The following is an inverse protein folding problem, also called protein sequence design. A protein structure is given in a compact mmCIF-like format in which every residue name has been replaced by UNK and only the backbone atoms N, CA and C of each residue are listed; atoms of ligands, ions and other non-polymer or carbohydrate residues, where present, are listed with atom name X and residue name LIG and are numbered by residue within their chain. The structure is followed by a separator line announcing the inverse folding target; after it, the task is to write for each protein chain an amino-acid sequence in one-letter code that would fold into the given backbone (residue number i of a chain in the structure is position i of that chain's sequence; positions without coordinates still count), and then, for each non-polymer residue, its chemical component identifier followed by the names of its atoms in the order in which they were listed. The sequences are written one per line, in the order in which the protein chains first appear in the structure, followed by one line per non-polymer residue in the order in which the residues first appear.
data_IF_531261114305
#
_entry.id   IF_531261114305
#
_cell.length_a   1.000
_cell.length_b   1.000
_cell.length_c   1.000
_cell.angle_alpha   90.00
_cell.angle_beta   90.00
_cell.angle_gamma   90.00
#
_symmetry.space_group_name_H-M   'P 1'
#
loop_
_entity.id
_entity.type
_entity.pdbx_description
1 polymer ?
#
# COMPACT_ATOMS: atom_id res chain seq x y z
N UNK A 1 -20.84 13.64 -0.76
CA UNK A 1 -20.27 13.01 -0.14
C UNK A 1 -20.17 13.40 0.92
N UNK A 2 -20.92 13.04 2.22
CA UNK A 2 -20.34 13.43 3.66
C UNK A 2 -18.67 14.07 3.81
N UNK A 3 -17.78 15.41 4.15
CA UNK A 3 -17.17 15.70 4.69
C UNK A 3 -15.87 14.35 5.33
N UNK A 4 -16.26 13.70 6.08
CA UNK A 4 -15.24 12.46 5.68
C UNK A 4 -15.63 10.80 6.37
N UNK A 5 -16.60 11.15 5.63
CA UNK A 5 -16.87 9.25 4.86
C UNK A 5 -15.97 8.17 4.87
N UNK A 6 -14.63 8.81 3.60
CA UNK A 6 -13.68 8.39 3.57
C UNK A 6 -12.62 8.11 4.57
N UNK A 7 -12.47 8.87 5.50
CA UNK A 7 -11.76 9.08 6.88
C UNK A 7 -12.49 7.74 7.55
N UNK A 8 -13.39 8.16 7.95
CA UNK A 8 -14.54 7.57 8.69
C UNK A 8 -14.45 5.74 8.39
N UNK A 9 -14.47 5.03 7.02
CA UNK A 9 -14.92 4.27 6.63
C UNK A 9 -13.31 3.50 6.77
N UNK A 10 -12.29 4.18 6.51
CA UNK A 10 -10.55 3.71 6.31
C UNK A 10 -10.37 3.19 8.48
N UNK A 11 -11.10 4.50 9.15
CA UNK A 11 -10.70 3.82 10.60
C UNK A 11 -11.47 2.85 10.89
N UNK A 12 -12.54 2.76 10.37
CA UNK A 12 -13.10 1.89 10.45
C UNK A 12 -12.60 0.27 10.17
N UNK A 13 -11.83 0.24 9.42
CA UNK A 13 -11.60 -0.99 8.58
C UNK A 13 -10.46 -0.85 8.95
N UNK A 14 -9.78 -0.11 9.49
CA UNK A 14 -8.46 -0.42 10.22
C UNK A 14 -8.71 -0.79 11.59
N UNK A 15 -9.67 -0.21 12.52
CA UNK A 15 -9.74 -0.75 13.99
C UNK A 15 -10.74 -2.34 13.79
N UNK A 16 -11.52 -2.54 12.72
CA UNK A 16 -11.78 -4.05 12.69
C UNK A 16 -10.80 -4.69 12.33
N UNK A 17 -9.05 -4.59 12.14
CA UNK A 17 -8.04 -5.14 12.12
C UNK A 17 -7.55 -5.32 13.03
N UNK A 18 -7.43 -4.13 14.01
CA UNK A 18 -6.85 -4.10 14.94
C UNK A 18 -7.83 -5.20 16.38
N UNK A 19 -9.60 -4.79 16.48
CA UNK A 19 -10.67 -6.00 17.06
C UNK A 19 -9.73 -7.00 16.46
N UNK A 20 -10.15 -7.33 15.43
CA UNK A 20 -10.29 -8.99 14.82
C UNK A 20 -8.83 -9.90 15.71
N UNK A 21 -7.38 -9.23 15.90
CA UNK A 21 -6.59 -9.95 16.68
C UNK A 21 -6.63 -10.19 18.32
N UNK A 22 -7.99 -8.88 19.11
CA UNK A 22 -8.16 -9.21 20.67
C UNK A 22 -9.50 -10.23 20.14
N UNK A 23 -10.39 -9.97 19.46
CA UNK A 23 -11.04 -11.48 19.43
C UNK A 23 -10.44 -12.73 19.14
N UNK A 24 -9.86 -12.61 18.36
CA UNK A 24 -9.18 -14.13 18.21
C UNK A 24 -8.19 -14.91 19.72
N UNK A 25 -7.71 -13.58 20.36
CA UNK A 25 -6.83 -13.90 21.42
C UNK A 25 -8.13 -14.11 22.72
N UNK A 26 -9.05 -13.33 22.87
CA UNK A 26 -10.13 -13.51 23.46
C UNK A 26 -10.51 -15.18 23.64
N UNK A 27 -10.42 -15.90 21.96
CA UNK A 27 -10.93 -17.07 21.86
C UNK A 27 -10.32 -18.45 22.35
N UNK A 28 -8.89 -18.03 22.41
CA UNK A 28 -7.66 -19.08 22.62
C UNK A 28 -6.84 -18.83 23.84
N UNK A 29 -7.60 -17.96 25.16
CA UNK A 29 -7.27 -18.33 26.24
C UNK A 29 -8.28 -19.46 27.13
N UNK A 30 -7.68 -19.95 27.58
CA UNK A 30 -7.80 -21.54 28.36
C UNK A 30 -9.02 -21.20 29.52
N UNK A 31 -9.26 -19.85 30.09
CA UNK A 31 -10.32 -19.47 30.88
C UNK A 31 -11.96 -19.29 29.99
N UNK A 32 -11.64 -19.09 29.01
CA UNK A 32 -12.97 -18.59 28.11
C UNK A 32 -13.15 -19.90 26.94
N UNK A 33 -12.47 -21.05 27.28
CA UNK A 33 -12.36 -22.08 26.17
C UNK A 33 -13.83 -22.66 26.25
N UNK A 34 -14.52 -22.64 27.45
CA UNK A 34 -15.78 -23.48 27.77
C UNK A 34 -16.84 -22.60 26.75
N UNK A 35 -16.74 -21.42 26.25
CA UNK A 35 -17.81 -20.29 25.72
C UNK A 35 -17.72 -20.69 24.29
N UNK A 36 -16.56 -21.33 23.51
CA UNK A 36 -16.51 -21.64 22.14
C UNK A 36 -16.09 -23.07 22.06
N UNK A 37 -17.01 -23.56 21.94
CA UNK A 37 -16.66 -25.08 21.34
C UNK A 37 -14.93 -26.07 21.29
N UNK A 38 -15.19 -26.80 22.43
CA UNK A 38 -14.40 -27.86 22.86
C UNK A 38 -13.84 -28.72 22.15
N UNK A 39 -14.20 -28.87 20.38
CA UNK A 39 -13.85 -29.86 19.45
C UNK A 39 -13.05 -28.72 18.24
N UNK A 40 -12.51 -27.44 18.67
CA UNK A 40 -12.57 -26.51 17.26
C UNK A 40 -10.43 -26.33 18.29
N UNK A 41 -9.32 -26.42 16.90
CA UNK A 41 -8.06 -25.58 17.13
C UNK A 41 -8.60 -24.63 16.04
N UNK A 42 -8.66 -23.67 16.85
CA UNK A 42 -8.96 -21.75 15.95
C UNK A 42 -8.03 -21.20 16.81
N UNK A 43 -7.32 -20.12 15.64
CA UNK A 43 -6.82 -19.25 16.12
C UNK A 43 -5.70 -18.69 15.26
N UNK A 44 -5.81 -17.72 15.78
CA UNK A 44 -4.57 -16.37 14.34
C UNK A 44 -3.21 -16.82 15.05
N UNK A 45 -1.82 -17.68 14.79
CA UNK A 45 -1.05 -17.54 15.46
C UNK A 45 -0.28 -16.43 16.17
N UNK A 46 0.62 -16.36 16.90
CA UNK A 46 0.30 -15.37 18.31
C UNK A 46 1.40 -13.99 17.17
N UNK A 47 2.43 -14.82 16.72
CA UNK A 47 3.35 -14.02 15.26
C UNK A 47 2.30 -13.33 13.96
N UNK A 48 1.67 -13.82 13.96
CA UNK A 48 0.81 -13.30 12.38
C UNK A 48 -0.29 -12.25 12.89
N UNK A 49 -0.71 -12.63 13.81
CA UNK A 49 -1.87 -11.88 15.10
C UNK A 49 -1.45 -10.51 15.26
N UNK A 50 -0.28 -10.53 16.02
CA UNK A 50 1.22 -9.16 15.98
C UNK A 50 0.99 -8.60 14.68
N UNK A 51 1.76 -9.50 13.34
CA UNK A 51 1.85 -8.52 11.64
C UNK A 51 0.59 -8.10 11.76
N UNK A 52 -0.96 -8.81 11.73
CA UNK A 52 -1.86 -8.00 11.62
C UNK A 52 -2.28 -7.07 12.17
N UNK A 53 -2.20 -6.99 13.51
CA UNK A 53 -2.08 -6.04 14.72
C UNK A 53 -1.61 -4.83 14.29
N UNK A 54 -0.31 -4.58 13.98
CA UNK A 54 1.11 -3.77 13.73
C UNK A 54 0.55 -3.45 12.18
N UNK A 55 0.21 -4.26 10.95
CA UNK A 55 -0.32 -3.59 9.85
C UNK A 55 -2.00 -2.42 10.45
N UNK A 56 -3.09 -3.08 11.16
CA UNK A 56 -3.48 -2.52 11.65
C UNK A 56 -3.50 -0.90 11.87
N UNK A 57 -2.68 -0.97 12.84
CA UNK A 57 -2.02 0.28 13.52
C UNK A 57 -1.81 1.29 12.84
N UNK A 58 -0.84 0.66 11.73
CA UNK A 58 0.14 1.58 10.55
C UNK A 58 -0.65 1.80 9.55
N UNK A 59 -2.12 1.45 9.41
CA UNK A 59 -3.02 2.00 8.32
C UNK A 59 -3.94 2.76 9.31
N UNK A 60 -4.09 2.92 10.23
CA UNK A 60 -4.91 3.82 10.76
C UNK A 60 -4.41 4.79 11.03
N UNK A 61 -2.92 5.02 11.41
CA UNK A 61 -2.50 6.00 11.49
C UNK A 61 -2.08 7.08 10.28
N UNK A 62 -2.14 6.20 9.02
CA UNK A 62 -1.86 6.43 7.81
C UNK A 62 -3.16 7.04 6.89
N UNK A 63 -4.20 6.69 7.24
CA UNK A 63 -5.42 7.27 7.56
C UNK A 63 -5.63 8.28 7.93
N UNK A 64 -5.41 8.50 9.37
CA UNK A 64 -5.74 9.75 9.92
C UNK A 64 -4.68 10.92 9.63
N UNK A 65 -3.87 10.82 8.93
CA UNK A 65 -2.95 11.36 8.47
C UNK A 65 -3.34 11.69 7.57
N UNK A 66 -3.48 11.21 6.48
CA UNK A 66 -4.27 11.21 4.74
C UNK A 66 -5.37 12.37 4.88
N UNK A 67 -6.15 12.14 6.08
CA UNK A 67 -7.62 12.66 6.23
C UNK A 67 -7.74 13.87 6.37
N UNK A 68 -6.98 14.86 7.00
CA UNK A 68 -7.08 16.24 7.01
C UNK A 68 -6.65 17.05 5.90
N UNK A 69 -7.54 18.43 5.42
CA UNK A 69 -7.22 18.94 4.61
C UNK A 69 -5.84 19.33 4.02
N UNK A 70 -5.10 20.02 5.34
CA UNK A 70 -3.77 20.06 5.34
C UNK A 70 -3.01 19.27 4.52
N UNK A 71 -3.17 17.88 4.48
CA UNK A 71 -2.85 16.73 3.94
C UNK A 71 -2.67 16.90 2.66
N UNK A 72 -3.10 17.51 2.61
CA UNK A 72 -2.65 18.30 0.51
C UNK A 72 -1.88 19.62 0.48
N UNK A 73 -1.32 19.91 0.89
CA UNK A 73 0.06 20.65 1.00
C UNK A 73 1.31 19.88 0.57
N UNK A 74 2.18 20.74 -0.19
CA UNK A 74 2.80 19.83 -0.92
C UNK A 74 3.81 19.20 0.01
N UNK A 75 4.58 20.04 0.92
CA UNK A 75 5.54 19.32 1.73
C UNK A 75 5.07 18.25 2.79
N UNK A 76 3.70 18.56 3.30
CA UNK A 76 3.13 17.46 4.25
C UNK A 76 2.41 16.33 3.45
N UNK A 77 2.31 16.26 2.04
CA UNK A 77 1.82 15.32 1.37
C UNK A 77 3.09 14.48 1.20
N UNK A 78 4.27 14.87 1.01
CA UNK A 78 5.52 14.47 0.92
C UNK A 78 5.91 13.90 2.34
N UNK A 79 6.01 14.32 3.07
CA UNK A 79 5.92 13.73 4.69
C UNK A 79 4.81 12.65 5.01
N UNK A 80 3.90 12.59 4.53
CA UNK A 80 2.84 11.21 4.81
C UNK A 80 3.00 10.57 4.02
N UNK A 81 3.55 10.73 2.93
CA UNK A 81 3.89 9.57 2.15
C UNK A 81 5.01 8.60 2.05
N UNK A 82 6.20 9.45 2.38
CA UNK A 82 7.34 9.18 3.22
C UNK A 82 7.33 8.62 4.61
N UNK A 83 6.51 8.61 5.45
CA UNK A 83 5.83 8.39 6.56
C UNK A 83 5.35 6.78 6.93
N UNK A 84 4.25 6.93 5.47
CA UNK A 84 3.34 5.91 5.52
C UNK A 84 4.35 4.75 4.93
N UNK A 85 5.32 4.80 3.97
CA UNK A 85 6.46 4.03 3.66
C UNK A 85 7.54 3.36 4.32
N UNK A 86 7.95 4.45 5.60
CA UNK A 86 8.47 4.23 6.61
C UNK A 86 8.12 2.84 7.74
N UNK A 87 6.31 3.30 7.93
CA UNK A 87 6.11 2.37 9.01
C UNK A 87 5.48 1.39 8.15
N UNK A 88 5.47 0.73 7.14
CA UNK A 88 5.32 -0.37 6.42
C UNK A 88 6.74 -1.14 6.15
N UNK A 89 7.89 -0.67 5.79
CA UNK A 89 9.41 -0.93 6.08
C UNK A 89 9.58 -1.32 7.70
N UNK A 90 9.05 -0.25 8.83
CA UNK A 90 9.67 -0.88 10.43
C UNK A 90 8.63 -1.94 10.40
N UNK A 91 7.45 -2.49 9.94
CA UNK A 91 6.58 -3.50 10.36
C UNK A 91 7.46 -4.76 9.84
N UNK A 92 8.31 -4.50 8.31
CA UNK A 92 8.44 -5.12 7.86
C UNK A 92 10.37 -5.98 8.41
N UNK A 93 11.06 -5.07 9.30
CA UNK A 93 11.96 -5.52 9.83
C UNK A 93 11.61 -6.08 11.40
N UNK A 94 10.71 -5.87 11.67
CA UNK A 94 10.42 -6.64 12.99
C UNK A 94 9.72 -7.72 12.98
N UNK A 95 8.72 -8.04 11.54
CA UNK A 95 8.69 -9.45 11.79
C UNK A 95 9.15 -10.38 11.03
N UNK A 96 9.97 -9.89 9.48
CA UNK A 96 10.50 -10.53 8.38
C UNK A 96 12.30 -10.49 8.97
N UNK A 97 12.65 -11.72 9.37
CA UNK A 97 13.57 -11.93 9.83
C UNK A 97 14.46 -12.90 8.72
N UNK A 98 13.43 -13.75 8.29
CA UNK A 98 14.42 -14.48 7.15
C UNK A 98 15.25 -13.20 6.09
N UNK A 99 16.01 -14.26 5.13
CA UNK A 99 16.92 -13.99 3.97
C UNK A 99 16.26 -14.16 3.41
N UNK A 100 15.93 -13.82 2.16
CA UNK A 100 15.74 -14.10 0.76
C UNK A 100 16.46 -14.29 -0.41
N UNK A 101 16.98 -14.70 -0.75
CA UNK A 101 17.52 -14.87 -1.73
C UNK A 101 16.78 -14.57 -3.10
N UNK A 102 17.11 -13.55 -4.07
CA UNK A 102 16.40 -13.58 -4.80
C UNK A 102 17.42 -14.09 -6.27
N UNK A 103 17.48 -15.27 -7.26
CA UNK A 103 17.67 -15.37 -8.24
C UNK A 103 17.58 -14.87 -9.40
N UNK A 104 18.40 -13.59 -9.71
CA UNK A 104 17.89 -12.91 -10.79
C UNK A 104 18.40 -14.32 -12.42
N UNK A 105 17.79 -15.31 -12.32
CA UNK A 105 17.94 -16.05 -13.71
C UNK A 105 16.64 -15.44 -14.88
N UNK A 106 16.67 -15.57 -15.97
CA UNK A 106 16.08 -14.90 -16.96
C UNK A 106 14.80 -14.22 -16.52
N UNK A 107 13.68 -14.99 -15.99
CA UNK A 107 12.47 -14.74 -15.85
C UNK A 107 12.30 -13.28 -14.50
N UNK A 108 12.96 -13.86 -13.49
CA UNK A 108 12.86 -12.96 -12.22
C UNK A 108 13.49 -11.94 -12.47
N UNK A 109 14.44 -11.58 -13.11
CA UNK A 109 15.56 -10.09 -13.25
C UNK A 109 14.51 -9.80 -14.58
N UNK A 110 13.69 -10.51 -15.96
CA UNK A 110 12.98 -9.26 -16.79
C UNK A 110 11.81 -8.64 -15.95
N UNK A 111 11.26 -9.28 -15.00
CA UNK A 111 9.80 -8.91 -14.28
C UNK A 111 10.70 -7.58 -13.09
N UNK A 112 11.48 -7.83 -12.53
CA UNK A 112 11.89 -6.74 -11.58
C UNK A 112 12.81 -5.57 -13.00
N UNK A 113 13.61 -6.22 -13.67
CA UNK A 113 13.58 -5.21 -14.49
C UNK A 113 12.85 -4.25 -15.20
N UNK A 114 11.70 -4.13 -15.67
CA UNK A 114 10.39 -4.22 -16.04
C UNK A 114 9.97 -2.95 -14.60
N UNK A 115 9.62 -3.45 -13.80
CA UNK A 115 9.22 -2.57 -12.08
C UNK A 115 10.74 -1.36 -12.07
N UNK A 116 11.33 -1.99 -12.19
CA UNK A 116 12.26 -0.91 -11.80
C UNK A 116 12.69 0.42 -13.17
N UNK A 117 12.83 0.09 -14.06
CA UNK A 117 12.85 0.33 -15.62
C UNK A 117 11.28 1.34 -15.47
N UNK A 118 10.35 1.00 -15.12
CA UNK A 118 9.06 2.04 -15.56
C UNK A 118 8.88 3.02 -14.05
N UNK A 119 9.67 2.42 -12.89
CA UNK A 119 9.50 3.27 -11.81
C UNK A 119 10.53 4.54 -11.64
N UNK A 120 12.00 4.00 -12.38
CA UNK A 120 13.02 4.73 -12.93
C UNK A 120 12.97 5.94 -14.15
N UNK A 121 12.13 5.67 -14.99
CA UNK A 121 11.65 6.01 -16.26
C UNK A 121 10.55 7.37 -15.89
N UNK A 122 9.63 6.87 -15.05
CA UNK A 122 8.33 7.52 -14.54
C UNK A 122 9.19 9.12 -13.28
N UNK A 123 10.35 8.55 -12.68
CA UNK A 123 11.04 9.48 -11.92
C UNK A 123 11.42 10.45 -12.79
N UNK A 124 12.60 9.76 -13.65
CA UNK A 124 12.99 10.80 -14.36
C UNK A 124 12.43 11.56 -15.32
N UNK A 125 10.96 11.16 -15.96
CA UNK A 125 10.40 11.96 -16.82
C UNK A 125 9.73 12.89 -15.79
N UNK A 126 9.38 12.67 -14.58
CA UNK A 126 8.75 13.92 -13.69
C UNK A 126 9.54 14.82 -13.43
N UNK A 127 10.61 14.33 -13.22
CA UNK A 127 12.02 15.15 -12.72
C UNK A 127 12.57 16.14 -14.31
N UNK A 128 12.29 16.03 -15.40
CA UNK A 128 12.78 16.42 -16.25
C UNK A 128 11.93 17.19 -16.73
N UNK A 129 10.35 17.14 -16.62
CA UNK A 129 9.27 17.48 -17.30
C UNK A 129 9.63 19.24 -17.34
N UNK A 130 9.88 20.08 -16.28
CA UNK A 130 9.90 21.06 -16.38
C UNK A 130 11.29 22.01 -16.78
N UNK A 131 12.31 20.83 -17.09
CA UNK A 131 13.46 20.73 -18.00
C UNK A 131 13.68 20.83 -19.03
N UNK A 132 13.01 19.69 -19.56
CA UNK A 132 13.23 19.72 -21.60
C UNK A 132 11.54 19.53 -21.60
N UNK A 133 11.78 19.82 -23.22
CA UNK A 133 10.17 19.45 -23.84
C UNK A 133 9.85 18.07 -23.98
N UNK A 134 11.30 17.24 -24.39
CA UNK A 134 11.18 15.42 -24.17
C UNK A 134 10.16 15.12 -23.08
N UNK A 135 10.89 15.65 -21.96
CA UNK A 135 9.97 14.80 -20.99
C UNK A 135 8.05 14.55 -20.59
N UNK A 136 7.35 15.36 -21.67
CA UNK A 136 6.54 15.32 -21.97
C UNK A 136 5.80 14.36 -23.05
N UNK A 137 7.03 13.72 -23.61
CA UNK A 137 6.66 13.17 -24.88
C UNK A 137 6.78 11.48 -24.16
N UNK A 138 5.58 11.37 -24.99
CA UNK A 138 5.24 9.22 -24.51
C UNK A 138 6.29 8.59 -25.39
N UNK A 139 6.93 9.49 -26.90
CA UNK A 139 8.06 8.38 -27.38
C UNK A 139 9.14 8.58 -26.10
N UNK A 140 9.51 9.71 -25.94
CA UNK A 140 10.62 9.59 -25.04
C UNK A 140 10.55 8.66 -23.40
N UNK A 141 9.34 8.87 -23.10
CA UNK A 141 9.24 7.76 -21.88
C UNK A 141 9.45 6.33 -22.35
N UNK A 142 8.57 6.32 -23.89
CA UNK A 142 9.21 4.36 -24.02
C UNK A 142 10.63 4.14 -24.29
N UNK A 143 11.17 5.67 -25.26
CA UNK A 143 12.48 4.87 -25.06
C UNK A 143 13.25 4.55 -24.27
N UNK A 144 13.36 5.58 -23.01
CA UNK A 144 13.87 5.83 -21.57
C UNK A 144 13.64 4.28 -21.01
N UNK A 145 12.64 3.89 -21.05
CA UNK A 145 11.93 2.65 -20.14
C UNK A 145 12.46 1.70 -21.03
N UNK A 146 12.68 1.54 -22.26
CA UNK A 146 13.36 0.51 -23.12
C UNK A 146 14.67 0.42 -22.86
N UNK A 147 15.42 1.29 -22.78
CA UNK A 147 17.11 1.66 -22.54
C UNK A 147 16.96 0.88 -21.09
N UNK A 148 16.16 1.17 -20.13
CA UNK A 148 16.63 1.10 -18.95
C UNK A 148 15.99 -0.12 -18.19
N UNK A 149 15.40 -0.53 -18.85
CA UNK A 149 15.02 -1.69 -19.00
C UNK A 149 15.73 -3.21 -19.70
N UNK A 150 16.40 -2.85 -21.27
CA UNK A 150 17.55 -3.28 -21.58
C UNK A 150 18.70 -3.37 -20.59
N UNK A 151 19.07 -2.19 -20.24
CA UNK A 151 20.21 -2.26 -19.42
C UNK A 151 20.32 -2.98 -17.86
N UNK A 152 18.83 -2.72 -17.17
CA UNK A 152 18.96 -3.83 -16.10
C UNK A 152 18.72 -4.86 -16.11
N UNK A 153 17.83 -5.46 -17.40
CA UNK A 153 17.71 -6.64 -17.87
C UNK A 153 19.03 -7.53 -17.98
N UNK A 154 19.43 -7.10 -18.93
CA UNK A 154 20.55 -7.66 -19.95
C UNK A 154 22.13 -7.03 -19.17
N UNK A 155 22.63 -6.70 -18.72
CA UNK A 155 23.81 -5.99 -17.96
C UNK A 155 23.89 -6.27 -16.42
N UNK A 156 22.74 -5.35 -15.63
CA UNK A 156 23.04 -5.06 -14.66
C UNK A 156 22.31 -6.62 -13.45
N UNK A 157 21.08 -7.12 -13.89
CA UNK A 157 21.06 -8.38 -12.87
C UNK A 157 21.97 -9.79 -13.39
N UNK A 158 21.85 -9.68 -14.62
CA UNK A 158 22.84 -11.01 -15.06
C UNK A 158 24.00 -10.68 -13.97
N UNK A 159 24.72 -9.79 -13.93
CA UNK A 159 26.20 -9.58 -13.40
C UNK A 159 26.38 -9.50 -12.07
N UNK A 160 24.77 -9.03 -11.43
CA UNK A 160 24.32 -9.54 -9.73
C UNK A 160 24.17 -10.65 -9.70
N UNK A 161 23.97 -11.71 -10.17
CA UNK A 161 23.86 -13.30 -9.91
C UNK A 161 22.44 -13.65 -8.87
N UNK A 162 23.25 -14.13 -7.77
CA UNK A 162 22.50 -13.97 -6.75
C UNK A 162 22.32 -13.19 -5.61
N UNK A 163 20.94 -12.24 -4.84
CA UNK A 163 21.18 -11.49 -4.34
C UNK A 163 20.50 -11.25 -3.07
N UNK A 164 21.29 -11.73 -1.86
CA UNK A 164 20.56 -12.37 -0.97
C UNK A 164 20.46 -10.70 0.33
N UNK A 165 19.02 -10.78 0.43
CA UNK A 165 19.19 -9.35 1.36
C UNK A 165 17.65 -10.21 2.02
N UNK A 166 17.80 -9.42 3.70
CA UNK A 166 16.81 -9.72 4.70
C UNK A 166 15.06 -9.19 4.15
N UNK A 167 13.92 -9.74 4.22
CA UNK A 167 12.74 -9.86 4.51
C UNK A 167 12.56 -8.74 4.66
N UNK A 168 13.18 -8.01 5.45
CA UNK A 168 13.13 -6.38 5.46
C UNK A 168 13.80 -5.59 4.80
N UNK A 169 14.17 -5.40 4.16
CA UNK A 169 15.36 -4.33 3.20
C UNK A 169 14.27 -4.62 1.49
N UNK A 170 13.63 -5.73 1.27
CA UNK A 170 13.10 -5.97 0.27
C UNK A 170 11.99 -5.32 0.37
N UNK A 171 11.10 -5.17 1.26
CA UNK A 171 10.01 -4.89 1.76
C UNK A 171 9.91 -3.13 1.49
N UNK A 172 11.33 -2.58 2.07
CA UNK A 172 11.47 -1.58 2.25
C UNK A 172 11.98 -1.10 0.88
N UNK A 173 12.33 -1.81 -0.29
CA UNK A 173 13.13 -1.62 -1.38
C UNK A 173 11.66 -1.23 -2.25
N UNK A 174 10.31 -2.49 -2.28
CA UNK A 174 9.63 -2.03 -2.43
C UNK A 174 8.44 -0.96 -2.25
N UNK A 175 8.45 -0.82 -1.00
CA UNK A 175 7.70 1.01 -0.68
C UNK A 175 8.05 2.08 -0.84
N UNK A 176 9.66 2.09 -1.19
CA UNK A 176 10.50 3.11 -1.57
C UNK A 176 10.25 3.53 -2.89
N UNK A 177 10.36 2.36 -3.42
CA UNK A 177 9.59 2.38 -5.02
C UNK A 177 8.26 2.86 -5.32
N UNK A 178 7.43 2.46 -4.45
CA UNK A 178 5.66 2.82 -4.06
C UNK A 178 5.84 4.46 -3.93
N UNK A 179 6.37 4.76 -2.89
CA UNK A 179 6.71 6.08 -2.51
C UNK A 179 7.16 6.86 -3.28
N UNK A 180 8.20 6.50 -4.47
CA UNK A 180 8.80 7.54 -5.62
C UNK A 180 7.48 7.69 -6.35
N UNK A 181 6.73 6.46 -6.90
CA UNK A 181 5.74 6.71 -7.92
C UNK A 181 5.22 7.04 -7.71
N UNK A 182 4.17 7.09 -6.55
CA UNK A 182 3.04 8.04 -5.56
C UNK A 182 3.38 9.22 -5.69
N UNK A 183 4.83 10.04 -5.65
CA UNK A 183 5.20 11.40 -5.65
C UNK A 183 5.65 11.82 -6.85
N UNK A 184 5.83 11.11 -8.11
CA UNK A 184 6.26 11.40 -9.17
C UNK A 184 4.41 11.51 -10.16
N UNK A 185 3.66 11.19 -9.97
CA UNK A 185 2.64 10.98 -10.31
C UNK A 185 1.74 12.69 -10.04
N UNK A 186 1.81 13.72 -11.21
CA UNK A 186 1.33 14.57 -10.94
C UNK A 186 -0.17 14.27 -10.89
N UNK A 187 -1.13 15.68 -9.69
CA UNK A 187 -0.48 16.26 -8.71
C UNK A 187 -0.03 15.64 -7.77
N UNK A 188 1.25 16.23 -7.14
CA UNK A 188 1.67 15.57 -5.66
C UNK A 188 0.70 15.52 -4.43
N UNK A 189 -0.42 16.68 -4.53
CA UNK A 189 -1.00 16.17 -3.02
C UNK A 189 -2.00 15.21 -3.46
N UNK A 190 -1.65 14.30 -4.45
CA UNK A 190 -2.50 12.95 -4.41
C UNK A 190 -1.43 11.90 -3.84
N UNK A 191 -0.49 12.37 -3.52
CA UNK A 191 0.74 11.15 -3.38
C UNK A 191 0.26 9.69 -1.97
N UNK A 192 0.16 10.90 -1.17
CA UNK A 192 -0.75 9.88 0.23
C UNK A 192 -1.93 9.01 0.09
N UNK A 193 -2.80 9.43 -0.73
CA UNK A 193 -4.16 8.67 -1.09
C UNK A 193 -3.39 7.59 -2.06
N UNK A 194 -2.49 7.83 -3.13
CA UNK A 194 -1.80 6.65 -3.84
C UNK A 194 -1.60 5.68 -2.65
N UNK A 195 -0.19 6.21 -1.79
CA UNK A 195 0.47 5.61 -0.92
C UNK A 195 -0.13 4.71 0.36
N UNK A 196 -1.60 5.60 0.54
CA UNK A 196 -2.57 4.80 1.41
C UNK A 196 -3.36 3.46 0.64
N UNK A 197 -3.84 3.78 -1.14
CA UNK A 197 -4.52 2.77 -1.61
C UNK A 197 -3.51 1.28 -1.89
N UNK A 198 -2.32 1.63 -2.02
CA UNK A 198 -0.91 0.55 -2.43
C UNK A 198 -1.12 -0.03 -1.08
N UNK A 199 -0.77 0.39 0.55
CA UNK A 199 -0.51 0.07 1.57
C UNK A 199 -1.57 -0.20 1.83
N UNK A 200 -2.99 -0.11 2.04
CA UNK A 200 -4.20 -1.16 2.04
C UNK A 200 -4.23 -2.26 0.86
N UNK A 201 -3.54 -2.21 0.06
CA UNK A 201 -3.59 -3.56 -1.20
C UNK A 201 -2.90 -4.60 -0.81
N UNK A 202 -1.34 -4.05 -0.54
CA UNK A 202 0.03 -5.17 0.55
C UNK A 202 -0.48 -5.76 1.70
N UNK A 203 -0.94 -4.64 2.61
CA UNK A 203 -1.97 -5.24 3.53
C UNK A 203 -3.00 -6.22 3.91
N UNK A 204 -3.86 -6.33 3.06
CA UNK A 204 -4.88 -7.35 2.05
C UNK A 204 -3.98 -8.57 1.67
N UNK A 205 -3.13 -8.24 1.29
CA UNK A 205 -2.27 -9.58 0.19
C UNK A 205 -0.79 -10.01 1.50
N UNK A 206 -1.28 -9.39 2.04
CA UNK A 206 -0.08 -9.70 3.74
C UNK A 206 -0.95 -11.20 4.53
N UNK A 207 -2.51 -10.36 4.85
CA UNK A 207 -3.32 -10.81 5.60
C UNK A 207 -3.56 -11.89 4.85
N UNK A 208 -4.23 -11.86 3.74
CA UNK A 208 -5.05 -13.12 2.70
C UNK A 208 -3.91 -14.36 2.59
N UNK A 209 -2.56 -13.71 2.02
CA UNK A 209 -2.03 -14.80 2.53
C UNK A 209 -1.18 -15.42 3.39
N UNK A 210 -1.44 -14.96 4.62
CA UNK A 210 -1.58 -15.38 6.08
C UNK A 210 -2.50 -16.73 6.24
N UNK A 211 -3.69 -16.91 5.56
CA UNK A 211 -4.53 -18.05 5.97
C UNK A 211 -3.35 -18.99 5.77
N UNK A 212 -2.91 -19.64 4.43
CA UNK A 212 -2.34 -20.78 4.07
C UNK A 212 -1.35 -21.32 5.39
N UNK A 213 -0.36 -20.24 5.89
CA UNK A 213 0.28 -20.53 6.96
C UNK A 213 -0.47 -20.69 8.02
N UNK A 214 -1.66 -20.22 8.57
CA UNK A 214 -2.29 -20.31 9.78
C UNK A 214 -3.00 -21.75 9.78
N UNK A 215 -3.30 -21.53 8.28
CA UNK A 215 -4.03 -23.57 8.58
C UNK A 215 -2.67 -24.46 8.54
N UNK A 216 -1.61 -24.66 8.00
CA UNK A 216 -0.33 -25.49 8.27
C UNK A 216 -0.13 -25.59 9.41
N UNK A 217 -0.15 -24.52 10.45
CA UNK A 217 0.69 -24.76 11.81
C UNK A 217 -0.89 -25.36 12.84
N UNK A 218 -2.07 -24.88 12.40
CA UNK A 218 -2.85 -25.17 13.09
C UNK A 218 -3.01 -27.21 12.50
N UNK A 219 -2.67 -27.65 11.55
CA UNK A 219 -2.36 -29.45 11.29
C UNK A 219 -1.29 -29.86 11.72
N UNK A 220 -0.23 -29.24 11.95
CA UNK A 220 0.91 -29.38 13.00
C UNK A 220 0.77 -29.45 14.29
N UNK A 221 -0.19 -28.56 14.55
CA UNK A 221 -0.48 -28.77 16.18
C UNK A 221 -1.60 -29.96 16.15
N UNK A 222 -2.71 -30.18 15.16
CA UNK A 222 -3.65 -31.38 15.77
C UNK A 222 -2.35 -32.96 15.35
N UNK A 223 -1.64 -32.67 14.55
CA UNK A 223 -1.04 -33.81 14.76
C UNK A 223 0.13 -34.08 15.76
N UNK A 224 0.51 -33.15 16.65
CA UNK A 224 1.25 -33.03 17.65
C UNK A 224 0.62 -33.52 18.93
N UNK A 225 -1.05 -33.26 18.39
CA UNK A 225 -2.17 -34.21 19.77
C UNK A 225 -2.60 -35.47 19.95
N UNK A 226 -2.22 -36.59 20.47
CA UNK A 226 -2.42 -38.05 19.85
C UNK A 226 -4.01 -38.11 20.87
N UNK A 227 -4.24 -38.63 19.95
CA UNK A 227 -5.64 -39.66 20.75
C UNK A 227 -6.92 -39.47 19.80
N UNK A 228 -7.94 -40.09 19.80
CA UNK A 228 -9.26 -40.40 19.04
C UNK A 228 -10.16 -38.65 18.97
N UNK A 229 -9.85 -38.04 20.21
CA UNK A 229 -9.89 -36.90 19.89
C UNK A 229 -9.77 -35.65 19.22
N UNK A 230 -8.58 -35.88 18.81
CA UNK A 230 -7.52 -35.08 17.15
C UNK A 230 -8.16 -34.96 15.98
N UNK A 231 -8.31 -36.45 15.78
CA UNK A 231 -9.26 -36.85 14.45
C UNK A 231 -10.45 -36.10 13.97
N UNK A 232 -11.21 -35.86 15.54
CA UNK A 232 -12.38 -34.99 14.79
C UNK A 232 -12.45 -33.16 15.73
N UNK A 233 -11.64 -32.59 15.47
CA UNK A 233 -11.05 -31.39 15.31
C UNK A 233 -11.47 -30.78 14.28
N UNK A 234 -12.03 -29.62 14.03
CA UNK A 234 -12.77 -28.99 13.02
C UNK A 234 -11.54 -27.90 12.90
N UNK A 235 -11.08 -27.66 11.74
CA UNK A 235 -9.99 -26.97 11.49
C UNK A 235 -10.46 -25.77 10.18
N UNK A 236 -10.80 -24.45 11.22
CA UNK A 236 -11.21 -23.86 10.24
C UNK A 236 -10.63 -22.29 10.54
N UNK A 237 -10.16 -21.45 9.23
CA UNK A 237 -9.89 -20.16 9.89
C UNK A 237 -10.90 -19.57 10.06
N UNK A 238 -10.47 -18.81 11.30
CA UNK A 238 -11.68 -18.13 12.74
C UNK A 238 -12.29 -17.03 11.54
N UNK A 239 -13.00 -16.51 12.54
CA UNK A 239 -14.24 -15.64 11.97
C UNK A 239 -13.14 -14.16 12.27
N UNK A 240 -12.28 -14.41 13.02
CA UNK A 240 -11.07 -12.62 13.38
C UNK A 240 -10.60 -12.79 11.89
N UNK A 241 -9.89 -13.68 11.29
CA UNK A 241 -9.35 -13.59 9.92
C UNK A 241 -10.01 -13.03 9.02
N UNK A 242 -11.74 -13.34 9.07
CA UNK A 242 -12.58 -12.75 8.20
C UNK A 242 -12.68 -11.43 8.30
N UNK A 243 -12.93 -11.16 9.86
CA UNK A 243 -12.99 -9.63 9.80
C UNK A 243 -11.48 -8.39 9.86
N UNK A 244 -10.42 -9.45 9.59
CA UNK A 244 -9.24 -8.32 8.90
C UNK A 244 -9.33 -8.58 7.60
N UNK A 245 -9.58 -8.98 7.00
CA UNK A 245 -9.96 -9.17 5.12
C UNK A 245 -11.06 -8.65 5.30
N UNK A 246 -12.41 -7.92 5.79
CA UNK A 246 -13.68 -7.02 5.89
C UNK A 246 -12.76 -5.51 6.06
N UNK A 247 -11.67 -5.61 6.82
CA UNK A 247 -11.16 -4.43 7.49
C UNK A 247 -10.06 -3.94 6.90
N UNK A 248 -9.12 -5.13 5.82
CA UNK A 248 -8.58 -4.37 4.61
C UNK A 248 -9.35 -3.79 3.90
N UNK A 249 -10.47 -4.69 3.67
CA UNK A 249 -11.62 -3.56 2.33
C UNK A 249 -12.06 -2.40 2.54
N UNK A 250 -12.70 -2.15 4.07
CA UNK A 250 -12.87 -1.05 4.31
C UNK A 250 -11.86 -0.29 4.45
N UNK A 251 -10.69 -0.40 4.36
CA UNK A 251 -9.06 0.84 4.84
C UNK A 251 -9.06 1.25 2.68
N UNK A 252 -8.81 -0.27 2.15
CA UNK A 252 -8.89 0.17 0.48
C UNK A 252 -10.09 1.16 0.38
N UNK A 253 -11.26 1.11 0.35
CA UNK A 253 -12.52 2.13 0.25
C UNK A 253 -12.52 3.09 0.41
N UNK A 254 -12.11 3.47 1.90
CA UNK A 254 -11.95 4.82 2.51
C UNK A 254 -10.81 5.59 1.72
N UNK A 255 -10.04 4.61 1.06
CA UNK A 255 -8.00 5.52 0.50
C UNK A 255 -8.63 5.56 -0.85
N UNK A 256 -9.34 5.10 -1.33
CA UNK A 256 -10.09 5.76 -2.34
C UNK A 256 -11.12 6.61 -2.32
N UNK A 257 -11.79 6.47 -1.71
CA UNK A 257 -13.07 7.54 -1.88
C UNK A 257 -12.47 8.82 -0.64
N UNK A 258 -11.46 8.93 -0.28
CA UNK A 258 -10.14 10.31 0.06
C UNK A 258 -9.62 10.63 -1.06
N UNK A 259 -9.16 9.60 -2.08
CA UNK A 259 -8.39 9.91 -2.96
C UNK A 259 -9.41 10.44 -4.00
N UNK A 260 -10.45 10.14 -4.51
CA UNK A 260 -11.65 10.34 -5.36
C UNK A 260 -11.79 11.88 -5.26
N UNK A 261 -12.50 12.46 -3.94
CA UNK A 261 -12.90 13.23 -3.45
C UNK A 261 -11.85 14.38 -3.70
N UNK A 262 -10.71 14.22 -3.05
CA UNK A 262 -9.45 14.69 -3.63
C UNK A 262 -9.11 15.74 -5.48
N UNK A 263 -9.22 14.19 -5.64
CA UNK A 263 -9.31 14.58 -7.27
C UNK A 263 -10.05 15.47 -7.93
N UNK A 264 -10.93 15.38 -7.55
CA UNK A 264 -12.44 16.09 -8.14
C UNK A 264 -12.47 17.19 -7.39
N UNK A 265 -11.89 17.64 -6.40
CA UNK A 265 -11.62 19.03 -5.78
C UNK A 265 -10.43 20.04 -6.35
N UNK A 266 -9.44 19.35 -6.63
CA UNK A 266 -8.52 19.77 -8.15
C UNK A 266 -8.89 19.94 -8.99
N UNK A 267 -9.68 19.09 -9.75
CA UNK A 267 -9.82 19.34 -10.69
C UNK A 267 -10.72 20.53 -10.80
N UNK A 268 -11.38 21.12 -9.96
CA UNK A 268 -12.41 21.91 -9.52
C UNK A 268 -11.88 22.98 -9.67
N UNK A 269 -10.88 23.46 -8.88
CA UNK A 269 -9.82 24.44 -8.70
C UNK A 269 -9.11 25.00 -10.01
N UNK A 270 -8.86 23.72 -11.00
CA UNK A 270 -8.12 24.28 -11.83
C UNK A 270 -8.93 24.57 -13.20
N UNK A 271 -10.02 24.00 -13.23
CA UNK A 271 -11.30 24.40 -14.14
C UNK A 271 -11.48 26.06 -13.55
N UNK A 272 -11.81 26.74 -12.47
CA UNK A 272 -12.18 27.92 -12.10
C UNK A 272 -11.07 28.98 -12.09
N UNK A 273 -9.70 28.33 -12.32
CA UNK A 273 -8.20 29.43 -12.57
C UNK A 273 -8.41 29.49 -13.94
N UNK A 274 -8.91 28.71 -14.67
CA UNK A 274 -8.92 28.63 -16.05
C UNK A 274 -9.78 29.46 -16.62
N UNK A 275 -10.86 29.56 -15.82
CA UNK A 275 -11.88 30.48 -16.37
C UNK A 275 -11.74 31.90 -15.75
N UNK A 276 -11.03 31.59 -14.31
CA UNK A 276 -10.53 33.28 -14.70
C UNK A 276 -9.69 34.25 -15.11
N UNK A 277 -8.43 33.43 -15.73
CA UNK A 277 -7.57 33.31 -16.22
C UNK A 277 -8.11 33.97 -17.93
N UNK A 278 -9.09 33.01 -18.54
CA UNK A 278 -9.64 33.52 -19.91
C UNK A 278 -10.67 34.70 -19.48
N UNK A 279 -11.43 35.00 -18.20
CA UNK A 279 -12.11 36.20 -17.65
C UNK A 279 -10.92 37.06 -17.75
N UNK A 280 -10.09 37.18 -17.67
CA UNK A 280 -8.88 38.38 -17.62
C UNK A 280 -8.17 38.64 -19.14
N UNK A 281 -8.21 37.45 -19.75
CA UNK A 281 -7.89 37.89 -21.29
C UNK A 281 -8.79 38.85 -22.45
N UNK A 282 -10.32 37.98 -21.93
CA UNK A 282 -11.46 39.17 -21.95
C UNK A 282 -11.45 40.33 -22.19
N UNK A 283 -11.21 40.70 -20.47
CA UNK A 283 -11.15 41.63 -20.41
C UNK A 283 -10.11 43.14 -20.89
N UNK A 284 -8.84 42.68 -21.14
CA UNK A 284 -7.75 42.97 -21.41
C UNK A 284 -7.73 43.29 -23.10
N UNK A 285 -8.80 42.43 -23.74
CA UNK A 285 -8.57 42.09 -25.14
C UNK A 285 -9.57 43.60 -25.28
N UNK A 286 -10.77 43.58 -24.32
CA UNK A 286 -12.13 45.09 -24.33
C UNK A 286 -11.42 45.85 -24.05
N UNK A 287 -10.64 45.89 -22.79
CA UNK A 287 -9.53 47.34 -22.31
C UNK A 287 -8.71 48.17 -24.22
N UNK A 288 -8.04 46.99 -24.37
CA UNK A 288 -7.25 47.39 -25.59
C UNK A 288 -8.27 47.61 -26.48
N UNK A 289 -8.93 47.27 -26.91
CA UNK A 289 -10.43 47.91 -28.18
C UNK A 289 -10.92 49.18 -27.66
N UNK A 290 -11.09 49.51 -26.45
CA UNK A 290 -11.47 50.42 -26.79
C UNK A 290 -10.89 52.05 -26.80
N UNK A 291 -9.01 51.69 -26.36
CA UNK A 291 -8.43 52.69 -25.91
C UNK A 291 -7.58 52.64 -27.41
N UNK A 292 -7.42 52.38 -28.39
CA UNK A 292 -7.51 52.61 -29.71
C UNK A 292 -8.59 53.55 -30.86
#
# INVERSE_FOLDING_TARGET
MRKNFGAAVGTFGAFLMIVSVAWEYARVIPSYRFLVEPWSMRGFEMVHGWVTLGIGVALLIATLLAAPEAATERSRAVTITIATAVMGSALAFIFIREDYSLEFDGGTGLIIAAIFGLGTTAVTMALLKDRTPLAGSQLASIGLFLVLFAVLAFAVFPALGEVTLTGGLWVTILFGLITIVSLIVRPVALAPYRMLINASIFAALAHLLSAGAIRSTLFDEQNAVSGVSAQYKDLQVTSGWMMGVVGTLFVFIGAVSLWARRRDQIKTRERAEKQREAARQSAAEIDAARSG
#
